data_IF_507309895172
#
_entry.id   IF_507309895172
#
_cell.length_a   1.000
_cell.length_b   1.000
_cell.length_c   1.000
_cell.angle_alpha   90.00
_cell.angle_beta   90.00
_cell.angle_gamma   90.00
#
_symmetry.space_group_name_H-M   'P 1'
#
loop_
_entity.id
_entity.type
_entity.pdbx_description
1 polymer ?
#
# COMPACT_ATOMS: atom_id res chain seq x y z
N UNK A 1 -2.02 1.22 15.04
CA UNK A 1 -2.83 2.73 15.13
C UNK A 1 -1.98 3.40 16.07
N UNK A 2 -2.65 2.94 17.50
CA UNK A 2 -2.12 3.70 18.72
C UNK A 2 -0.84 3.83 18.96
N UNK A 3 -0.16 3.06 18.93
CA UNK A 3 1.18 2.76 19.32
C UNK A 3 2.20 3.77 18.17
N UNK A 4 1.93 3.64 17.11
CA UNK A 4 2.42 4.76 16.15
C UNK A 4 2.36 5.98 16.36
N UNK A 5 0.68 6.32 16.43
CA UNK A 5 0.62 7.65 16.80
C UNK A 5 1.25 8.19 17.48
N UNK A 6 1.52 7.59 19.09
CA UNK A 6 2.30 7.80 20.29
C UNK A 6 3.74 7.94 19.60
N UNK A 7 4.61 7.24 19.08
CA UNK A 7 5.72 7.54 18.21
C UNK A 7 5.96 8.57 17.59
N UNK A 8 4.87 8.57 16.69
CA UNK A 8 5.16 10.21 16.09
C UNK A 8 4.91 11.41 16.66
N UNK A 9 3.79 11.26 17.96
CA UNK A 9 3.43 12.47 18.31
C UNK A 9 4.50 13.62 18.56
N UNK A 10 5.95 13.75 18.55
CA UNK A 10 6.76 15.08 18.93
C UNK A 10 7.38 15.20 16.59
N UNK A 11 6.47 14.25 15.99
CA UNK A 11 6.77 15.24 14.56
C UNK A 11 5.91 15.37 14.16
N UNK A 12 6.02 16.25 13.41
CA UNK A 12 4.77 17.88 12.61
C UNK A 12 4.31 17.16 11.67
N UNK A 13 2.98 17.02 11.78
CA UNK A 13 1.98 16.42 10.51
C UNK A 13 2.36 16.51 9.07
N UNK A 14 3.01 17.71 8.40
CA UNK A 14 3.85 17.40 6.79
C UNK A 14 5.06 17.13 6.97
N UNK A 15 5.51 16.34 8.14
CA UNK A 15 6.75 15.64 8.33
C UNK A 15 6.68 14.57 8.31
N UNK A 16 4.89 13.66 8.10
CA UNK A 16 5.11 11.98 8.77
C UNK A 16 4.72 11.59 7.22
N UNK A 17 5.71 11.88 6.52
CA UNK A 17 5.43 11.52 5.36
C UNK A 17 5.97 9.31 5.35
N UNK A 18 4.92 8.82 4.27
CA UNK A 18 5.11 7.44 4.81
C UNK A 18 4.52 6.62 3.24
N UNK A 19 4.48 5.50 3.34
CA UNK A 19 4.50 4.44 1.96
C UNK A 19 4.17 3.20 2.98
N UNK A 20 2.64 2.83 2.30
CA UNK A 20 2.61 1.46 2.30
C UNK A 20 3.87 0.53 0.91
N UNK A 21 3.79 -0.85 1.18
CA UNK A 21 4.47 -1.16 0.59
C UNK A 21 4.38 -2.67 0.36
N UNK A 22 4.09 -3.17 -0.62
CA UNK A 22 4.22 -4.76 -1.55
C UNK A 22 4.76 -5.15 -2.18
N UNK A 23 4.80 -6.37 -1.95
CA UNK A 23 6.13 -7.48 -2.92
C UNK A 23 5.40 -8.74 -3.26
N UNK A 24 5.01 -9.17 -4.59
CA UNK A 24 4.31 -10.43 -4.72
C UNK A 24 5.48 -11.20 -5.47
N UNK A 25 5.95 -12.71 -5.03
CA UNK A 25 7.00 -13.06 -5.25
C UNK A 25 5.66 -14.71 -5.92
N UNK A 26 6.11 -14.99 -7.56
CA UNK A 26 5.65 -15.88 -8.43
C UNK A 26 6.58 -17.24 -8.52
N UNK A 27 6.45 -18.25 -7.90
CA UNK A 27 7.36 -19.59 -8.49
C UNK A 27 6.67 -20.34 -9.29
N UNK A 28 6.98 -20.83 -10.17
CA UNK A 28 6.55 -21.73 -11.35
C UNK A 28 6.88 -22.99 -10.69
N UNK A 29 7.75 -23.86 -9.95
CA UNK A 29 8.13 -24.55 -8.79
C UNK A 29 8.42 -24.02 -7.70
N UNK A 30 9.32 -25.00 -6.51
CA UNK A 30 9.88 -24.84 -5.35
C UNK A 30 11.40 -24.03 -5.96
N UNK A 31 11.81 -24.93 -7.12
CA UNK A 31 13.31 -24.56 -7.07
C UNK A 31 13.54 -23.78 -8.45
N UNK A 32 12.79 -22.92 -8.86
CA UNK A 32 12.50 -21.58 -9.63
C UNK A 32 13.82 -20.33 -9.50
N UNK A 33 14.57 -20.64 -10.58
CA UNK A 33 16.08 -19.57 -9.86
C UNK A 33 15.50 -18.35 -10.39
N UNK A 34 14.18 -18.14 -11.19
CA UNK A 34 14.14 -16.98 -11.91
C UNK A 34 12.72 -16.66 -11.47
N UNK A 35 12.17 -16.14 -10.72
CA UNK A 35 10.61 -16.34 -9.75
C UNK A 35 10.66 -14.22 -10.63
N UNK A 36 9.12 -14.33 -11.01
CA UNK A 36 8.05 -13.31 -10.93
C UNK A 36 8.22 -12.46 -9.62
N UNK A 37 8.89 -11.08 -9.88
CA UNK A 37 8.50 -10.19 -8.69
C UNK A 37 7.71 -9.13 -8.95
N UNK A 38 6.22 -9.16 -8.80
CA UNK A 38 5.63 -7.99 -8.69
C UNK A 38 5.94 -6.91 -7.19
N UNK A 39 6.34 -5.90 -7.42
CA UNK A 39 6.54 -4.49 -6.24
C UNK A 39 5.21 -3.25 -6.80
N UNK A 40 5.03 -2.64 -5.21
CA UNK A 40 4.48 -1.01 -5.12
C UNK A 40 4.36 -0.69 -4.50
N UNK A 41 4.69 0.11 -4.14
CA UNK A 41 4.89 1.47 -3.40
C UNK A 41 3.45 2.44 -3.37
N UNK A 42 2.79 2.77 -2.45
CA UNK A 42 1.82 3.67 -1.95
C UNK A 42 2.51 4.42 -1.26
N UNK A 43 2.48 6.04 -1.83
CA UNK A 43 3.33 6.81 -0.74
C UNK A 43 1.64 8.21 -0.09
N UNK A 44 2.30 8.53 1.35
CA UNK A 44 0.97 9.43 1.46
C UNK A 44 1.75 9.89 2.75
N UNK A 45 1.28 9.83 3.99
CA UNK A 45 1.69 10.65 5.15
C UNK A 45 0.16 10.10 6.54
N UNK A 46 1.35 9.92 7.10
CA UNK A 46 0.76 9.80 8.82
C UNK A 46 -0.43 10.85 9.61
N UNK A 47 -1.72 10.20 9.62
CA UNK A 47 -2.54 11.45 10.51
C UNK A 47 -2.58 11.82 11.60
N UNK A 48 -2.60 12.47 12.98
CA UNK A 48 -2.72 12.43 14.13
C UNK A 48 -3.28 12.13 14.70
N UNK A 49 -4.49 11.50 13.89
CA UNK A 49 -5.48 10.94 14.66
C UNK A 49 -6.43 9.54 13.18
N UNK A 50 -6.94 8.87 13.95
CA UNK A 50 -7.75 7.80 12.83
C UNK A 50 -9.04 8.58 12.48
N UNK A 51 -9.37 8.46 10.74
CA UNK A 51 -10.28 8.96 9.97
C UNK A 51 -10.97 7.66 9.06
N UNK A 52 -12.23 7.46 9.17
CA UNK A 52 -12.61 6.65 8.40
C UNK A 52 -12.96 5.11 9.15
N UNK A 53 -13.61 3.69 8.90
CA UNK A 53 -13.38 3.30 9.42
C UNK A 53 -13.53 2.01 8.59
N UNK A 54 -13.52 1.94 7.31
CA UNK A 54 -13.16 0.88 6.45
C UNK A 54 -11.66 0.49 6.49
N UNK A 55 -11.49 -1.27 5.14
CA UNK A 55 -10.11 -1.46 5.43
C UNK A 55 -9.77 -1.99 7.04
N UNK A 56 -8.18 -2.05 6.71
CA UNK A 56 -7.63 -2.50 7.71
C UNK A 56 -6.25 -1.97 8.57
N UNK A 57 -5.77 -2.45 9.70
CA UNK A 57 -4.24 -2.20 9.76
C UNK A 57 -4.12 -0.58 10.17
N UNK A 58 -3.31 -0.33 9.34
CA UNK A 58 -2.91 1.55 9.74
C UNK A 58 -3.62 2.32 8.70
N UNK A 59 -4.64 1.94 7.74
CA UNK A 59 -5.97 2.91 7.07
C UNK A 59 -6.44 3.80 7.48
N UNK A 60 -6.60 3.86 8.61
CA UNK A 60 -7.94 4.80 9.49
C UNK A 60 -6.70 6.28 9.45
N UNK A 61 -5.03 5.71 9.40
CA UNK A 61 -3.73 6.91 9.62
C UNK A 61 -3.13 6.95 8.13
N UNK A 62 -3.46 6.36 7.28
CA UNK A 62 -2.68 6.67 5.84
C UNK A 62 -3.39 7.64 5.09
N UNK A 63 -3.26 9.12 5.22
CA UNK A 63 -3.59 9.95 4.33
C UNK A 63 -3.25 9.24 2.77
N UNK A 64 -4.16 10.01 1.86
CA UNK A 64 -3.90 9.59 0.75
C UNK A 64 -3.78 11.30 -0.09
N UNK A 65 -3.21 11.57 -0.23
CA UNK A 65 -2.95 13.04 -0.94
C UNK A 65 -3.84 13.28 -2.32
N UNK A 66 -3.59 12.24 -3.30
CA UNK A 66 -4.58 12.64 -4.54
C UNK A 66 -5.99 12.40 -4.55
N UNK A 67 -6.70 11.51 -3.56
CA UNK A 67 -8.18 11.13 -3.02
C UNK A 67 -8.35 12.09 -1.87
N UNK A 68 -7.91 13.01 -0.99
CA UNK A 68 -8.09 13.80 -0.33
C UNK A 68 -8.86 13.09 1.20
N UNK A 69 -8.44 12.19 1.35
CA UNK A 69 -8.85 11.52 2.48
C UNK A 69 -8.09 10.36 2.96
N UNK A 70 -8.06 9.82 3.86
CA UNK A 70 -7.66 8.73 4.63
C UNK A 70 -7.52 7.26 3.81
N UNK A 71 -7.17 6.06 3.56
CA UNK A 71 -7.26 5.00 2.98
C UNK A 71 -8.18 4.08 3.18
N UNK A 72 -9.34 4.35 4.58
CA UNK A 72 -10.43 3.82 5.41
C UNK A 72 -11.62 4.48 4.41
N UNK A 73 -11.72 5.67 4.14
CA UNK A 73 -12.36 6.50 3.90
C UNK A 73 -12.55 5.84 2.38
N UNK A 74 -11.97 5.28 1.12
CA UNK A 74 -11.60 4.56 0.27
C UNK A 74 -13.13 4.03 0.17
N UNK A 75 -13.49 3.91 -0.50
CA UNK A 75 -14.34 2.66 -1.32
C UNK A 75 -13.45 1.39 -1.82
N UNK A 76 -13.62 0.31 -1.18
CA UNK A 76 -12.84 -1.01 -1.28
C UNK A 76 -12.07 -0.95 -2.62
N UNK A 77 -13.04 -0.92 -3.71
CA UNK A 77 -12.79 -1.03 -5.34
C UNK A 77 -11.98 0.25 -5.70
N UNK A 78 -11.82 1.00 -5.43
CA UNK A 78 -11.06 2.51 -5.41
C UNK A 78 -9.43 2.38 -4.53
N UNK A 79 -9.63 1.35 -3.48
CA UNK A 79 -8.58 0.94 -2.53
C UNK A 79 -7.23 0.27 -3.29
N UNK A 80 -8.31 -0.97 -3.74
CA UNK A 80 -7.96 -2.02 -4.34
C UNK A 80 -6.65 -1.52 -5.93
N UNK A 81 -7.65 -0.65 -6.44
CA UNK A 81 -6.77 0.10 -7.66
C UNK A 81 -5.80 0.55 -7.26
N UNK A 82 -5.69 1.59 -6.33
CA UNK A 82 -4.94 2.53 -6.17
C UNK A 82 -3.47 1.92 -5.55
N UNK A 83 -3.97 1.53 -4.27
CA UNK A 83 -3.20 0.93 -3.22
C UNK A 83 -1.70 -0.41 -3.77
N UNK A 84 -1.07 0.03 -2.87
CA UNK A 84 0.12 -0.32 -2.53
C UNK A 84 0.36 -2.43 -3.48
N UNK A 85 -0.82 -3.12 -2.66
CA UNK A 85 -1.12 -4.36 -3.02
C UNK A 85 -1.90 -4.27 -4.82
N UNK A 86 -2.45 -3.32 -5.14
CA UNK A 86 -2.83 -3.01 -6.59
C UNK A 86 -2.25 -2.88 -7.24
N UNK A 87 -0.63 -1.90 -7.01
CA UNK A 87 0.10 -1.53 -7.60
C UNK A 87 1.04 -2.37 -8.31
N UNK A 88 1.60 -3.74 -6.94
CA UNK A 88 2.24 -5.04 -6.72
C UNK A 88 1.12 -6.34 -7.84
N UNK A 89 0.42 -6.30 -7.87
CA UNK A 89 -0.41 -7.45 -9.14
C UNK A 89 -0.62 -6.07 -10.24
N UNK A 90 -0.95 -5.58 -10.28
CA UNK A 90 -0.60 -4.57 -11.75
C UNK A 90 0.48 -4.56 -12.65
N UNK A 91 1.88 -5.14 -11.83
CA UNK A 91 3.28 -5.26 -12.13
C UNK A 91 3.49 -6.87 -12.12
N UNK A 92 2.96 -7.96 -11.40
CA UNK A 92 2.98 -9.24 -11.66
C UNK A 92 2.46 -9.29 -13.11
N UNK A 93 1.29 -8.49 -13.35
CA UNK A 93 0.13 -9.30 -14.39
C UNK A 93 1.36 -8.69 -15.24
N UNK A 94 2.10 -7.32 -15.77
CA UNK A 94 2.40 -7.56 -16.70
C UNK A 94 3.52 -8.77 -17.26
N UNK A 95 4.46 -8.61 -16.46
CA UNK A 95 5.25 -9.50 -16.08
C UNK A 95 4.66 -11.08 -16.76
N UNK A 96 3.87 -11.28 -15.87
CA UNK A 96 3.18 -12.83 -16.73
C UNK A 96 3.05 -12.72 -18.15
N UNK A 97 2.39 -11.95 -18.24
CA UNK A 97 2.00 -11.47 -19.71
C UNK A 97 3.11 -11.46 -20.71
N UNK A 98 4.35 -10.90 -20.36
CA UNK A 98 5.63 -10.98 -21.53
C UNK A 98 6.07 -12.05 -21.61
N UNK A 99 6.04 -13.14 -20.76
CA UNK A 99 6.38 -14.35 -20.52
C UNK A 99 5.95 -15.61 -21.32
N UNK A 100 4.52 -14.84 -21.23
CA UNK A 100 3.59 -15.94 -22.64
C UNK A 100 3.84 -15.81 -24.10
N UNK A 101 3.99 -14.69 -24.40
CA UNK A 101 4.84 -13.95 -25.58
C UNK A 101 5.54 -14.69 -26.32
#
# INVERSE_FOLDING_TARGET
VRHLLAALEPVGEMERSAHFYCVIVYLRHAADPEPLIGQGRWEGRILTAPQGTGGFGYDPVFWVPEQGCSAAELDPAVKNRLSHRGRALAALRTQLMAADD
#
